data_IF_064598127864
#
_entry.id   IF_064598127864
#
_cell.length_a   1.000
_cell.length_b   1.000
_cell.length_c   1.000
_cell.angle_alpha   90.00
_cell.angle_beta   90.00
_cell.angle_gamma   90.00
#
_symmetry.space_group_name_H-M   'P 1'
#
loop_
_entity.id
_entity.type
_entity.pdbx_description
1 polymer ?
#
# COMPACT_ATOMS: atom_id res chain seq x y z
N UNK A 1 -3.25 7.92 -1.48
CA UNK A 1 -4.22 6.73 -1.66
C UNK A 1 -4.44 6.61 -0.10
N UNK A 2 -3.26 6.58 1.42
CA UNK A 2 -3.24 5.57 2.92
C UNK A 2 -4.12 6.90 3.54
N UNK A 3 -4.26 8.23 2.82
CA UNK A 3 -5.03 9.48 3.70
C UNK A 3 -6.33 9.27 3.19
N UNK A 4 -6.54 9.25 1.96
CA UNK A 4 -8.42 8.54 1.84
C UNK A 4 -8.67 7.31 2.54
N UNK A 5 -7.96 6.32 2.95
CA UNK A 5 -8.44 4.99 3.40
C UNK A 5 -8.62 5.67 4.86
N UNK A 6 -7.60 6.20 5.72
CA UNK A 6 -7.93 6.89 7.02
C UNK A 6 -9.06 7.63 7.33
N UNK A 7 -9.13 8.30 6.06
CA UNK A 7 -9.90 9.43 6.42
C UNK A 7 -11.61 8.82 6.45
N UNK A 8 -12.04 7.26 4.98
CA UNK A 8 -12.91 6.66 5.97
C UNK A 8 -13.18 5.94 6.37
N UNK A 9 -11.75 5.49 7.39
CA UNK A 9 -12.04 5.04 8.63
C UNK A 9 -13.23 5.75 9.55
N UNK A 10 -12.19 7.05 9.67
CA UNK A 10 -12.52 7.71 10.79
C UNK A 10 -13.64 8.27 10.32
N UNK A 11 -14.33 8.86 9.39
CA UNK A 11 -15.75 9.25 9.20
C UNK A 11 -16.49 8.05 9.24
N UNK A 12 -16.42 7.20 8.83
CA UNK A 12 -17.33 5.54 9.41
C UNK A 12 -17.38 5.42 10.53
N UNK A 13 -16.44 5.76 11.40
CA UNK A 13 -16.84 5.49 12.75
C UNK A 13 -17.37 6.87 13.44
N UNK A 14 -17.40 8.21 12.74
CA UNK A 14 -17.90 9.27 13.38
C UNK A 14 -19.86 9.10 12.85
N UNK A 15 -20.03 8.57 11.72
CA UNK A 15 -21.61 8.89 10.81
C UNK A 15 -22.44 7.28 11.74
N UNK A 16 -21.46 6.34 11.62
CA UNK A 16 -21.96 5.14 12.32
C UNK A 16 -22.92 5.14 13.44
N UNK A 17 -22.61 6.49 14.03
CA UNK A 17 -23.35 6.56 15.27
C UNK A 17 -24.85 7.40 15.04
N UNK A 18 -25.04 8.29 14.02
CA UNK A 18 -26.04 8.82 13.50
C UNK A 18 -26.89 7.74 12.76
N UNK A 19 -26.76 7.17 11.64
CA UNK A 19 -27.50 6.09 10.85
C UNK A 19 -26.64 5.24 9.92
N UNK A 20 -26.66 3.86 10.50
CA UNK A 20 -25.89 3.30 9.45
C UNK A 20 -26.11 3.15 7.82
N UNK A 21 -27.05 3.51 6.83
CA UNK A 21 -26.99 3.54 5.46
C UNK A 21 -26.90 4.94 4.98
N UNK A 22 -27.52 5.95 5.82
CA UNK A 22 -27.38 7.10 5.54
C UNK A 22 -25.55 7.59 6.15
N UNK A 23 -25.28 7.27 7.05
CA UNK A 23 -23.96 7.51 6.72
C UNK A 23 -22.83 7.11 6.17
N UNK A 24 -23.26 6.23 5.32
CA UNK A 24 -21.83 5.67 4.65
C UNK A 24 -22.25 6.28 3.57
N UNK A 25 -23.63 6.58 3.21
CA UNK A 25 -23.73 7.46 1.54
C UNK A 25 -22.84 9.19 1.80
N UNK A 26 -23.21 9.29 2.84
CA UNK A 26 -22.74 10.91 3.00
C UNK A 26 -20.79 10.69 3.29
N UNK A 27 -20.49 9.82 3.88
CA UNK A 27 -18.93 9.34 3.70
C UNK A 27 -18.88 9.12 2.39
N UNK A 28 -19.22 8.70 1.61
CA UNK A 28 -19.12 8.60 -0.18
C UNK A 28 -19.20 10.05 -0.96
N UNK A 29 -19.50 10.01 -0.70
CA UNK A 29 -20.29 11.79 -0.96
C UNK A 29 -18.68 12.38 -0.48
N UNK A 30 -18.49 12.59 0.61
CA UNK A 30 -17.25 13.29 1.04
C UNK A 30 -15.96 12.87 0.73
N UNK A 31 -15.90 11.49 0.53
CA UNK A 31 -14.86 10.96 -0.35
C UNK A 31 -14.32 11.43 -1.35
N UNK A 32 -15.23 11.28 -2.21
CA UNK A 32 -15.49 11.76 -3.68
C UNK A 32 -15.44 13.81 -3.81
N UNK A 33 -15.99 14.33 -2.97
CA UNK A 33 -15.15 15.71 -3.13
C UNK A 33 -13.82 15.74 -2.63
N UNK A 34 -13.51 15.31 -1.39
CA UNK A 34 -11.71 15.36 -1.29
C UNK A 34 -11.39 14.71 -1.89
N UNK A 35 -11.58 13.95 -2.73
CA UNK A 35 -10.62 13.23 -4.17
C UNK A 35 -10.16 14.41 -5.24
N UNK A 36 -11.69 15.51 -5.26
CA UNK A 36 -11.40 16.84 -6.37
C UNK A 36 -10.81 17.24 -5.79
N UNK A 37 -11.32 17.93 -4.80
CA UNK A 37 -9.96 18.77 -3.91
C UNK A 37 -8.16 18.44 -3.92
N UNK A 38 -8.11 17.62 -3.94
CA UNK A 38 -6.91 16.62 -3.59
C UNK A 38 -6.14 16.72 -5.64
N UNK A 39 -6.77 17.17 -6.23
CA UNK A 39 -6.82 17.52 -7.77
C UNK A 39 -6.65 15.85 -8.19
N UNK A 40 -7.57 14.81 -7.88
CA UNK A 40 -7.99 13.63 -8.64
C UNK A 40 -6.85 13.01 -9.31
N UNK A 41 -5.69 12.66 -8.30
CA UNK A 41 -4.51 11.90 -8.79
C UNK A 41 -5.09 10.38 -8.86
N UNK A 42 -4.13 9.45 -9.54
CA UNK A 42 -4.28 8.06 -9.65
C UNK A 42 -4.61 7.44 -8.55
N UNK A 43 -3.46 7.48 -7.60
CA UNK A 43 -3.44 7.32 -6.07
C UNK A 43 -4.76 7.54 -5.72
N UNK A 44 -4.84 8.94 -5.21
CA UNK A 44 -6.52 8.97 -4.76
C UNK A 44 -7.76 8.84 -5.39
N UNK A 45 -8.02 8.77 -6.73
CA UNK A 45 -8.75 8.29 -7.42
C UNK A 45 -9.19 6.75 -6.98
N UNK A 46 -8.16 6.21 -6.89
CA UNK A 46 -7.85 4.51 -6.59
C UNK A 46 -8.52 4.39 -5.60
N UNK A 47 -8.18 4.68 -4.40
CA UNK A 47 -8.53 4.86 -2.95
C UNK A 47 -9.80 5.11 -2.55
N UNK A 48 -10.21 6.10 -3.51
CA UNK A 48 -11.65 6.82 -3.14
C UNK A 48 -12.48 5.59 -3.83
N UNK A 49 -11.65 5.03 -5.02
CA UNK A 49 -12.90 4.13 -5.83
C UNK A 49 -12.95 2.75 -4.94
N UNK A 50 -12.02 1.80 -4.03
CA UNK A 50 -12.45 0.98 -3.71
C UNK A 50 -12.71 1.41 -2.26
N UNK A 51 -12.52 2.44 -1.61
CA UNK A 51 -13.36 2.49 -0.16
C UNK A 51 -14.60 3.12 -0.55
N UNK A 52 -15.52 3.45 -1.33
CA UNK A 52 -16.32 3.70 -1.74
C UNK A 52 -17.25 2.43 -2.24
N UNK A 53 -16.57 1.28 -3.00
CA UNK A 53 -16.95 -0.28 -3.21
C UNK A 53 -17.20 -1.07 -2.02
N UNK A 54 -16.51 -0.95 -0.57
CA UNK A 54 -16.69 -1.25 0.36
C UNK A 54 -17.75 -0.96 1.59
N UNK A 55 -18.11 0.71 1.29
CA UNK A 55 -18.83 1.02 1.91
C UNK A 55 -20.32 0.72 1.11
N UNK A 56 -20.64 0.28 -0.16
CA UNK A 56 -21.46 -0.16 -0.81
C UNK A 56 -22.02 -1.36 -0.56
N UNK A 57 -20.81 -2.52 -0.56
CA UNK A 57 -21.09 -3.48 0.12
C UNK A 57 -21.86 -3.52 1.63
N UNK A 58 -21.74 -2.80 1.89
CA UNK A 58 -22.42 -2.36 3.78
C UNK A 58 -23.82 -1.89 4.06
N UNK A 59 -23.49 -1.18 2.68
CA UNK A 59 -24.91 -0.05 2.74
C UNK A 59 -26.06 -1.72 1.43
N UNK A 60 -25.57 -2.80 0.98
CA UNK A 60 -25.96 -3.79 0.35
C UNK A 60 -26.37 -5.10 1.53
N UNK A 61 -25.93 -4.95 2.59
CA UNK A 61 -25.84 -5.61 3.65
C UNK A 61 -24.75 -7.43 3.02
N UNK A 62 -23.98 -6.81 2.09
CA UNK A 62 -23.18 -7.87 2.26
C UNK A 62 -21.86 -8.27 2.68
N UNK A 63 -21.02 -8.75 2.90
CA UNK A 63 -19.69 -8.86 3.29
C UNK A 63 -18.84 -8.15 2.60
N UNK A 64 -17.92 -6.87 2.47
CA UNK A 64 -16.95 -6.78 1.86
C UNK A 64 -16.03 -7.18 1.44
N UNK A 65 -15.95 -7.46 0.32
CA UNK A 65 -14.55 -8.86 -0.50
C UNK A 65 -13.68 -7.31 -0.78
N UNK A 66 -12.40 -7.51 -0.50
CA UNK A 66 -11.36 -6.68 -0.62
C UNK A 66 -10.75 -6.86 -2.11
N UNK A 67 -10.51 -7.98 -2.67
CA UNK A 67 -10.01 -8.67 -3.73
C UNK A 67 -10.62 -7.87 -4.62
N UNK A 68 -12.52 -8.01 -5.04
CA UNK A 68 -12.94 -7.39 -5.50
C UNK A 68 -13.02 -6.07 -5.62
N UNK A 69 -12.71 -5.04 -5.06
CA UNK A 69 -12.74 -3.56 -4.70
C UNK A 69 -11.31 -3.27 -5.15
N UNK A 70 -10.67 -4.24 -5.30
CA UNK A 70 -9.36 -3.82 -5.88
C UNK A 70 -9.43 -4.14 -7.58
N UNK A 71 -9.99 -5.45 -7.79
CA UNK A 71 -10.01 -5.34 -9.27
C UNK A 71 -10.83 -4.52 -9.75
N UNK A 72 -12.17 -4.18 -9.50
CA UNK A 72 -13.25 -3.42 -9.74
C UNK A 72 -12.27 -1.90 -10.02
N UNK A 73 -11.43 -1.62 -8.79
CA UNK A 73 -11.01 -0.31 -9.22
C UNK A 73 -10.00 -0.09 -10.30
N UNK A 74 -9.40 -1.23 -10.45
CA UNK A 74 -8.23 -1.59 -11.53
C UNK A 74 -9.14 -1.42 -12.97
N UNK A 75 -9.99 -1.93 -12.83
CA UNK A 75 -10.72 -2.53 -14.08
C UNK A 75 -11.05 -0.91 -14.99
N UNK A 76 -12.08 0.19 -13.78
CA UNK A 76 -12.52 1.17 -14.36
C UNK A 76 -11.35 2.03 -14.99
N UNK A 77 -10.12 2.23 -13.63
CA UNK A 77 -8.93 3.18 -14.00
C UNK A 77 -8.66 2.54 -15.59
N UNK A 78 -8.42 1.27 -15.77
CA UNK A 78 -7.89 0.71 -17.16
C UNK A 78 -8.80 1.14 -18.47
N UNK A 79 -10.11 1.07 -17.97
CA UNK A 79 -11.08 1.53 -19.16
C UNK A 79 -11.25 3.36 -19.79
N UNK A 80 -10.76 4.00 -18.63
CA UNK A 80 -10.27 5.30 -18.82
C UNK A 80 -9.31 5.42 -19.27
N UNK A 81 -8.52 4.91 -18.80
CA UNK A 81 -6.61 4.98 -19.92
C UNK A 81 -5.95 3.69 -19.79
N UNK A 82 -5.66 3.06 -20.50
CA UNK A 82 -5.01 1.71 -20.41
C UNK A 82 -3.36 2.33 -20.11
N UNK A 83 -2.79 2.85 -20.65
CA UNK A 83 -2.06 3.59 -20.52
C UNK A 83 -1.12 3.83 -18.76
N UNK A 84 -1.96 3.81 -18.25
CA UNK A 84 -1.84 3.65 -16.50
C UNK A 84 -1.04 2.60 -16.07
N UNK A 85 -1.55 1.79 -16.88
CA UNK A 85 -0.92 0.29 -16.36
C UNK A 85 0.55 0.59 -16.30
N UNK A 86 1.45 0.86 -17.23
CA UNK A 86 2.93 1.16 -16.91
C UNK A 86 3.14 2.79 -16.24
N UNK A 87 1.93 3.25 -15.53
CA UNK A 87 2.56 4.47 -14.06
C UNK A 87 3.01 3.59 -13.49
N UNK A 88 3.98 4.33 -12.90
CA UNK A 88 4.88 4.12 -11.49
C UNK A 88 3.97 3.93 -10.04
N UNK A 89 3.23 4.80 -9.99
CA UNK A 89 2.09 5.06 -8.86
C UNK A 89 0.92 3.77 -9.41
N UNK A 90 0.38 3.99 -10.16
CA UNK A 90 -0.63 2.56 -10.28
C UNK A 90 0.10 1.63 -9.95
N UNK A 91 1.62 0.97 -10.44
CA UNK A 91 1.96 -0.69 -10.45
C UNK A 91 2.12 -0.49 -8.71
N UNK A 92 2.80 0.55 -8.14
CA UNK A 92 2.92 0.41 -6.92
C UNK A 92 1.78 -0.06 -5.91
N UNK A 93 0.85 0.67 -5.84
CA UNK A 93 -0.61 1.04 -5.26
C UNK A 93 -1.32 -0.20 -5.25
N UNK A 94 -1.71 -0.94 -6.95
CA UNK A 94 -2.33 -1.67 -6.74
C UNK A 94 -1.10 -3.13 -6.50
N UNK A 95 -0.11 -3.38 -6.16
CA UNK A 95 1.33 -4.27 -5.89
C UNK A 95 1.28 -4.23 -4.40
N UNK A 96 1.06 -2.87 -3.55
CA UNK A 96 1.08 -2.56 -2.10
C UNK A 96 0.05 -3.45 -1.61
N UNK A 97 -1.49 -2.89 -1.90
CA UNK A 97 -2.64 -3.57 -1.79
C UNK A 97 -3.08 -5.00 -1.97
N UNK A 98 -2.65 -5.43 -2.70
CA UNK A 98 -2.23 -6.99 -3.37
C UNK A 98 -1.63 -7.71 -2.31
N UNK A 99 -0.57 -7.09 -1.92
CA UNK A 99 0.41 -8.10 -1.03
C UNK A 99 -0.22 -7.87 0.42
N UNK A 100 -0.92 -6.39 0.73
CA UNK A 100 -1.73 -6.57 1.70
C UNK A 100 -2.83 -7.86 2.34
N UNK A 101 -3.58 -8.14 0.84
CA UNK A 101 -4.55 -8.79 0.98
C UNK A 101 -4.48 -10.28 1.09
N UNK A 102 -3.28 -10.46 0.08
CA UNK A 102 -3.11 -11.73 -0.37
C UNK A 102 -1.67 -12.37 0.65
N UNK A 103 -0.75 -11.66 0.78
CA UNK A 103 0.44 -11.83 1.52
C UNK A 103 0.03 -11.76 3.17
N UNK A 104 0.66 -10.14 3.55
CA UNK A 104 0.94 -9.66 4.58
C UNK A 104 -0.93 -9.89 5.50
N UNK A 105 -1.57 -9.99 5.43
CA UNK A 105 -2.82 -10.08 6.01
C UNK A 105 -3.28 -11.41 6.06
N UNK A 106 -3.39 -12.42 5.17
CA UNK A 106 -3.01 -13.73 5.51
C UNK A 106 -2.39 -14.01 6.35
N UNK A 107 -1.26 -13.84 6.02
CA UNK A 107 -0.40 -14.66 7.67
C UNK A 107 -0.33 -14.38 8.90
N UNK A 108 -0.39 -13.11 8.68
CA UNK A 108 -1.11 -12.35 10.27
C UNK A 108 -3.01 -12.89 10.76
N UNK A 109 -3.27 -13.17 9.43
CA UNK A 109 -4.99 -13.99 10.17
C UNK A 109 -4.62 -14.99 11.03
N UNK A 110 -3.66 -16.28 10.09
CA UNK A 110 -3.60 -17.38 10.40
C UNK A 110 -2.43 -17.47 11.54
N UNK A 111 -1.74 -16.59 11.71
CA UNK A 111 -0.51 -16.93 13.60
C UNK A 111 -1.56 -15.48 13.89
N UNK A 112 -2.29 -15.06 14.11
CA UNK A 112 -3.27 -14.29 15.23
C UNK A 112 -2.26 -13.45 15.57
N UNK A 113 -1.53 -12.89 14.74
CA UNK A 113 -0.38 -11.22 15.02
C UNK A 113 -1.09 -10.79 14.98
N UNK A 114 -0.86 -9.90 16.18
CA UNK A 114 -1.41 -8.19 16.77
C UNK A 114 -0.51 -7.36 17.01
N UNK A 115 -0.88 -6.33 16.98
CA UNK A 115 -0.12 -5.07 17.39
C UNK A 115 0.93 -4.56 16.36
N UNK A 116 2.40 -4.47 16.89
CA UNK A 116 3.99 -4.35 16.09
C UNK A 116 3.88 -5.35 15.24
N UNK A 117 3.74 -7.00 15.43
CA UNK A 117 4.56 -7.74 15.02
C UNK A 117 3.61 -7.82 13.57
N UNK A 118 2.20 -7.58 13.51
CA UNK A 118 1.01 -7.56 12.99
C UNK A 118 1.64 -6.72 11.66
N UNK A 119 1.89 -5.34 12.24
CA UNK A 119 2.25 -3.89 11.31
C UNK A 119 3.84 -4.85 10.47
N UNK A 120 4.83 -5.17 11.36
CA UNK A 120 5.52 -5.64 10.92
C UNK A 120 5.80 -6.31 9.62
N UNK A 121 5.07 -7.79 10.05
CA UNK A 121 5.05 -8.31 8.46
C UNK A 121 4.21 -8.15 7.37
N UNK A 122 3.17 -6.84 7.70
CA UNK A 122 2.45 -6.33 6.43
C UNK A 122 3.60 -5.42 5.97
N UNK A 123 4.07 -4.86 6.84
CA UNK A 123 5.28 -3.46 6.07
C UNK A 123 6.06 -4.61 5.02
N UNK A 124 6.69 -5.44 5.59
CA UNK A 124 8.00 -6.50 5.12
C UNK A 124 7.54 -6.74 3.96
N UNK A 125 6.46 -7.59 3.53
CA UNK A 125 5.72 -8.57 2.58
C UNK A 125 5.07 -6.83 1.46
N UNK A 126 4.94 -5.72 1.61
CA UNK A 126 4.43 -4.66 1.07
C UNK A 126 5.77 -4.34 0.46
N UNK A 127 7.04 -4.11 1.32
CA UNK A 127 8.38 -3.75 0.92
C UNK A 127 9.14 -4.84 -0.17
N UNK A 128 8.67 -6.15 -0.07
CA UNK A 128 9.85 -6.85 -0.35
C UNK A 128 8.54 -6.85 -1.53
N UNK A 129 7.46 -6.91 -2.28
CA UNK A 129 6.34 -6.49 -3.32
C UNK A 129 6.52 -5.36 -4.28
N UNK A 130 7.28 -4.57 -3.59
CA UNK A 130 7.80 -3.22 -4.15
C UNK A 130 8.73 -3.57 -4.95
N UNK A 131 10.00 -3.35 -3.62
CA UNK A 131 11.28 -3.59 -4.58
C UNK A 131 11.69 -3.79 -5.62
N UNK A 132 10.75 -5.22 -6.69
CA UNK A 132 11.45 -5.44 -7.66
C UNK A 132 11.18 -4.13 -8.86
N UNK A 133 10.06 -3.57 -8.67
CA UNK A 133 9.83 -2.31 -9.52
C UNK A 133 10.34 -0.85 -9.27
N UNK A 134 10.60 -0.57 -7.86
CA UNK A 134 11.82 0.54 -7.43
C UNK A 134 13.20 -0.13 -8.02
N UNK A 135 13.33 -1.06 -7.51
CA UNK A 135 15.00 -1.78 -8.51
C UNK A 135 14.98 -1.58 -10.47
N UNK A 136 13.62 -1.64 -10.45
CA UNK A 136 13.61 -1.45 -12.28
C UNK A 136 13.61 0.08 -12.90
N UNK A 137 12.95 0.66 -11.50
CA UNK A 137 12.64 2.16 -12.36
C UNK A 137 13.67 3.10 -12.24
N UNK A 138 14.09 2.77 -10.57
CA UNK A 138 14.70 3.92 -9.97
C UNK A 138 16.44 3.49 -9.37
N UNK A 139 16.29 2.03 -10.30
CA UNK A 139 18.15 1.56 -9.95
C UNK A 139 18.53 1.10 -8.27
N UNK A 140 17.71 1.66 -7.62
CA UNK A 140 18.02 1.87 -5.70
C UNK A 140 17.21 0.66 -5.24
N UNK A 141 18.03 0.66 -4.13
CA UNK A 141 17.43 -0.94 -3.09
C UNK A 141 17.53 -0.18 -1.97
N UNK A 142 16.41 0.27 -0.90
CA UNK A 142 16.81 1.28 0.09
C UNK A 142 16.25 -0.04 1.33
N UNK A 143 17.45 -0.91 2.61
CA UNK A 143 16.96 -1.53 3.14
C UNK A 143 16.50 -1.47 3.92
N UNK A 144 16.03 0.19 4.81
CA UNK A 144 16.01 0.65 6.05
C UNK A 144 14.27 0.90 5.72
N UNK A 145 14.02 0.93 4.56
CA UNK A 145 12.22 1.56 4.35
C UNK A 145 11.52 0.22 4.93
N UNK A 146 11.52 -0.96 5.41
CA UNK A 146 10.56 -1.90 6.66
C UNK A 146 10.53 -0.95 7.74
N UNK A 147 11.59 -0.85 8.57
CA UNK A 147 11.57 -0.16 9.78
C UNK A 147 10.96 0.95 10.22
N UNK A 148 11.66 1.82 8.84
CA UNK A 148 10.51 3.21 8.49
C UNK A 148 9.30 3.05 8.51
N UNK A 149 8.68 2.60 7.82
CA UNK A 149 7.17 2.46 7.29
C UNK A 149 6.35 1.77 8.79
N UNK A 150 7.59 1.17 9.43
CA UNK A 150 6.67 0.84 10.68
C UNK A 150 6.44 1.60 11.73
N UNK A 151 7.09 2.41 11.80
CA UNK A 151 7.31 3.63 12.33
C UNK A 151 6.36 5.24 11.64
N UNK A 152 6.53 5.28 10.17
CA UNK A 152 5.98 6.14 10.28
C UNK A 152 3.97 6.33 9.96
N UNK A 153 3.81 4.78 9.45
CA UNK A 153 2.43 4.39 9.19
C UNK A 153 1.45 4.29 9.87
N UNK A 154 2.00 4.43 11.21
CA UNK A 154 1.18 4.97 12.15
C UNK A 154 0.81 6.42 12.71
N UNK A 155 1.62 7.00 12.75
CA UNK A 155 2.21 8.62 12.90
C UNK A 155 1.49 9.07 11.70
N UNK A 156 1.44 8.84 10.50
CA UNK A 156 1.02 9.46 9.66
C UNK A 156 -0.97 9.40 9.54
N UNK A 157 -1.60 8.77 9.89
CA UNK A 157 -2.81 7.86 10.82
C UNK A 157 -3.43 8.84 11.20
N UNK A 158 -2.55 9.79 11.98
CA UNK A 158 -2.50 10.26 13.47
C UNK A 158 -2.81 12.18 13.06
N UNK A 159 -1.41 12.27 11.92
CA UNK A 159 -1.30 13.30 11.07
C UNK A 159 -2.74 13.76 9.98
N UNK A 160 -3.04 13.23 9.16
CA UNK A 160 -3.81 13.05 8.41
C UNK A 160 -5.13 13.30 9.33
N UNK A 161 -5.84 12.79 10.60
CA UNK A 161 -6.81 13.20 10.78
C UNK A 161 -6.67 14.17 11.82
N UNK A 162 -5.87 14.81 12.74
CA UNK A 162 -5.47 16.24 12.80
C UNK A 162 -4.96 17.46 11.50
N UNK A 163 -4.58 16.93 10.42
CA UNK A 163 -4.92 17.99 9.81
C UNK A 163 -6.37 18.25 8.88
N UNK A 164 -7.43 17.19 8.86
CA UNK A 164 -8.49 17.05 8.83
C UNK A 164 -9.39 17.90 9.65
N UNK A 165 -9.17 17.70 10.90
CA UNK A 165 -9.65 18.17 11.85
C UNK A 165 -9.49 19.43 11.37
N UNK A 166 -8.08 20.25 11.62
CA UNK A 166 -7.71 21.51 11.95
C UNK A 166 -8.22 22.37 10.58
N UNK A 167 -8.74 21.90 9.57
CA UNK A 167 -9.34 22.34 8.60
C UNK A 167 -10.70 22.52 8.55
N UNK A 168 -11.41 21.84 9.60
CA UNK A 168 -13.09 22.19 9.80
C UNK A 168 -12.71 23.21 10.91
N UNK A 169 -12.13 22.99 11.95
CA UNK A 169 -12.11 24.16 12.82
C UNK A 169 -11.67 25.62 12.32
N UNK A 170 -10.49 25.40 11.60
CA UNK A 170 -9.88 26.81 11.17
C UNK A 170 -11.24 27.41 10.04
N UNK A 171 -12.28 26.96 9.79
CA UNK A 171 -13.57 27.70 9.22
C UNK A 171 -14.25 28.14 10.28
N UNK A 172 -14.22 27.89 11.71
CA UNK A 172 -14.69 28.45 13.01
C UNK A 172 -13.75 29.85 13.72
N UNK A 173 -12.18 28.98 13.71
CA UNK A 173 -11.47 29.64 14.97
C UNK A 173 -9.75 29.36 13.97
N UNK A 174 -9.14 30.54 13.23
CA UNK A 174 -8.13 29.94 12.82
C UNK A 174 -7.26 29.95 13.96
N UNK A 175 -7.22 30.72 15.31
CA UNK A 175 -5.74 30.55 16.39
C UNK A 175 -6.05 28.64 16.71
N UNK A 176 -7.18 28.34 16.90
CA UNK A 176 -7.22 26.56 17.60
C UNK A 176 -6.34 25.98 16.40
N UNK A 177 -6.77 26.24 14.95
CA UNK A 177 -6.24 25.44 13.82
C UNK A 177 -4.96 25.65 14.10
N UNK A 178 -4.19 27.05 14.07
CA UNK A 178 -2.77 26.92 14.14
C UNK A 178 -2.52 26.05 15.09
N UNK A 179 -2.88 26.18 16.28
CA UNK A 179 -2.25 25.15 17.34
C UNK A 179 -1.86 24.15 16.97
N UNK A 180 -3.23 23.41 16.16
CA UNK A 180 -3.15 21.83 16.26
C UNK A 180 -2.53 21.32 14.68
N UNK A 181 -2.30 22.29 13.53
CA UNK A 181 -1.33 22.46 12.71
C UNK A 181 0.24 22.22 12.95
N UNK A 182 0.07 22.90 14.35
CA UNK A 182 1.41 23.32 15.01
C UNK A 182 2.21 21.79 15.74
N UNK A 183 0.76 21.61 15.73
CA UNK A 183 1.58 19.69 16.55
C UNK A 183 2.23 18.91 15.21
N UNK A 184 1.01 19.23 14.18
CA UNK A 184 1.41 18.25 12.56
C UNK A 184 3.03 18.78 11.97
N UNK A 185 3.10 19.54 12.46
CA UNK A 185 4.82 20.14 12.09
C UNK A 185 5.56 19.91 13.12
N UNK A 186 5.72 19.99 13.75
CA UNK A 186 6.42 18.81 14.51
C UNK A 186 6.67 17.44 14.69
N UNK A 187 5.87 17.20 14.52
CA UNK A 187 5.84 15.39 14.23
C UNK A 187 6.65 15.20 12.33
N UNK A 188 5.91 15.88 11.66
CA UNK A 188 6.60 16.01 10.42
C UNK A 188 8.16 16.30 10.09
N UNK A 189 8.29 17.31 11.54
CA UNK A 189 10.01 17.48 11.19
C UNK A 189 10.70 16.87 11.73
N UNK A 190 9.73 15.80 12.83
CA UNK A 190 11.10 14.71 13.39
C UNK A 190 11.08 13.48 12.78
N UNK A 191 10.02 13.25 11.64
CA UNK A 191 10.42 12.69 10.34
C UNK A 191 11.38 12.60 9.61
N UNK A 192 11.24 13.90 9.15
CA UNK A 192 12.17 14.02 8.17
C UNK A 192 13.81 14.40 8.85
N UNK A 193 13.63 14.28 9.79
CA UNK A 193 14.88 14.32 10.94
C UNK A 193 15.27 12.62 10.61
N UNK A 194 14.52 11.96 10.70
CA UNK A 194 14.67 10.14 11.09
C UNK A 194 15.55 10.40 9.73
N UNK A 195 14.64 10.62 8.44
CA UNK A 195 14.67 10.00 7.63
C UNK A 195 16.46 10.81 6.28
N UNK A 196 16.91 11.89 6.97
CA UNK A 196 18.01 12.40 6.94
C UNK A 196 19.21 11.65 7.78
N UNK A 197 19.02 11.05 8.33
CA UNK A 197 19.75 10.30 9.35
C UNK A 197 19.73 9.10 8.61
N UNK A 198 18.93 8.27 8.52
CA UNK A 198 18.82 7.34 7.31
C UNK A 198 19.33 7.06 6.22
N UNK A 199 19.06 8.33 5.59
CA UNK A 199 19.85 8.79 4.28
C UNK A 199 21.11 8.77 3.97
N UNK A 200 22.00 9.53 5.31
CA UNK A 200 23.22 9.03 5.40
C UNK A 200 24.09 8.08 5.83
N UNK A 201 23.18 7.05 6.29
CA UNK A 201 23.61 5.74 6.35
C UNK A 201 24.08 4.58 5.34
N UNK A 202 25.10 4.54 5.16
CA UNK A 202 26.18 3.74 3.80
C UNK A 202 25.25 2.42 3.21
N UNK A 203 24.91 2.12 3.94
CA UNK A 203 24.08 0.73 4.07
C UNK A 203 22.72 1.05 3.51
N UNK A 204 22.28 2.39 3.65
CA UNK A 204 20.62 2.50 3.23
C UNK A 204 20.71 2.16 1.43
N UNK A 205 21.42 2.90 1.01
CA UNK A 205 21.17 3.11 -0.41
C UNK A 205 22.51 2.08 -1.27
N UNK A 206 21.60 0.92 -1.43
CA UNK A 206 22.69 -0.16 -2.73
C UNK A 206 21.74 0.03 -3.87
N UNK A 207 22.77 0.61 -4.84
CA UNK A 207 22.79 0.56 -6.51
C UNK A 207 23.05 -0.69 -6.63
N UNK A 208 21.69 -1.26 -7.26
CA UNK A 208 21.67 -3.03 -7.35
C UNK A 208 21.71 -2.64 -9.74
N UNK A 209 21.78 -1.42 -10.27
CA UNK A 209 21.64 -1.52 -11.78
C UNK A 209 20.28 -1.97 -11.72
N UNK A 210 19.43 -2.05 -12.92
CA UNK A 210 18.18 -2.40 -13.98
C UNK A 210 18.47 -4.32 -13.67
N UNK A 211 17.70 -4.22 -13.22
CA UNK A 211 17.25 -5.89 -13.02
C UNK A 211 16.53 -6.62 -14.30
N UNK A 212 17.17 -7.72 -14.95
CA UNK A 212 16.44 -8.34 -16.23
C UNK A 212 14.76 -8.29 -15.61
N UNK A 213 13.82 -8.57 -16.50
CA UNK A 213 12.41 -8.72 -16.47
C UNK A 213 12.14 -9.94 -16.05
N UNK A 214 13.05 -11.00 -16.35
CA UNK A 214 12.89 -12.40 -15.93
C UNK A 214 12.55 -12.69 -14.54
N UNK A 215 13.98 -11.67 -13.89
CA UNK A 215 14.05 -11.63 -12.48
C UNK A 215 13.11 -11.44 -11.51
N UNK A 216 12.36 -9.91 -12.22
CA UNK A 216 10.85 -10.01 -11.47
C UNK A 216 10.02 -10.72 -11.92
N UNK A 217 9.48 -11.38 -13.25
CA UNK A 217 8.73 -11.60 -13.29
C UNK A 217 8.76 -13.28 -12.08
N UNK A 218 10.08 -13.63 -12.32
CA UNK A 218 10.64 -14.75 -11.20
C UNK A 218 10.46 -14.60 -9.37
N UNK A 219 10.62 -13.79 -9.02
CA UNK A 219 9.94 -12.65 -7.90
C UNK A 219 8.19 -13.04 -7.94
N UNK A 220 7.67 -12.41 -8.69
CA UNK A 220 6.42 -12.77 -8.39
C UNK A 220 5.64 -13.64 -8.64
N UNK A 221 6.29 -14.65 -9.49
CA UNK A 221 5.83 -16.01 -8.92
C UNK A 221 5.96 -16.88 -7.82
N UNK A 222 7.42 -16.31 -7.09
CA UNK A 222 7.40 -16.96 -5.80
C UNK A 222 7.07 -16.34 -4.86
N UNK A 223 6.61 -14.84 -5.18
CA UNK A 223 5.23 -14.51 -3.55
C UNK A 223 4.12 -14.92 -4.46
N UNK A 224 3.73 -15.09 -5.67
CA UNK A 224 2.53 -15.73 -5.58
C UNK A 224 2.26 -17.34 -4.86
N UNK A 225 3.22 -17.97 -5.43
CA UNK A 225 3.46 -19.08 -4.76
C UNK A 225 3.51 -19.44 -3.39
N UNK A 226 4.09 -18.18 -2.38
CA UNK A 226 4.09 -18.08 -0.78
C UNK A 226 2.81 -17.88 -0.46
N UNK A 227 1.64 -16.63 -1.37
CA UNK A 227 0.89 -16.38 -0.72
C UNK A 227 -0.13 -17.33 -0.73
N UNK A 228 -0.34 -18.10 -2.22
CA UNK A 228 -1.46 -19.12 -2.29
C UNK A 228 -1.25 -20.40 -1.39
N UNK A 229 -0.09 -20.54 -0.69
CA UNK A 229 0.11 -21.56 0.30
C UNK A 229 -0.33 -21.27 1.89
N UNK A 230 -0.69 -19.83 2.06
CA UNK A 230 -1.65 -19.50 2.88
C UNK A 230 -3.00 -19.12 2.76
N UNK A 231 -3.32 -19.22 1.37
CA UNK A 231 -4.95 -18.61 1.23
C UNK A 231 -5.80 -19.81 1.23
N UNK A 232 -4.96 -21.26 1.25
CA UNK A 232 -6.08 -22.53 1.60
C UNK A 232 -5.42 -23.52 3.04
N UNK A 233 -6.56 -23.25 3.51
CA UNK A 233 -6.37 -24.01 4.93
C UNK A 233 -5.97 -25.54 4.38
N UNK A 234 -6.30 -26.22 3.49
CA UNK A 234 -6.07 -27.76 3.09
C UNK A 234 -4.49 -27.67 2.64
N UNK A 235 -4.09 -26.21 2.18
CA UNK A 235 -2.41 -26.75 1.67
C UNK A 235 -1.60 -26.17 2.86
N UNK A 236 -1.92 -26.05 4.21
CA UNK A 236 -1.14 -25.51 5.38
C UNK A 236 0.02 -26.93 5.30
N UNK A 237 -0.70 -27.82 5.08
CA UNK A 237 0.17 -29.59 5.48
C UNK A 237 1.13 -29.48 4.39
N UNK A 238 1.06 -29.13 3.15
CA UNK A 238 1.63 -29.14 2.04
C UNK A 238 2.79 -27.99 2.09
N UNK A 239 2.62 -27.17 2.55
CA UNK A 239 3.08 -25.60 2.54
C UNK A 239 4.77 -25.77 1.69
N UNK A 240 5.43 -26.49 2.91
CA UNK A 240 6.69 -26.60 2.75
C UNK A 240 6.78 -27.20 1.12
N UNK A 241 6.25 -27.68 0.30
CA UNK A 241 6.71 -28.50 -0.93
C UNK A 241 6.75 -27.12 -1.71
N UNK A 242 4.93 -26.53 -1.42
CA UNK A 242 4.55 -25.38 -2.65
C UNK A 242 6.23 -24.11 -2.55
N UNK A 243 6.35 -23.86 -1.14
CA UNK A 243 7.39 -22.71 -1.09
C UNK A 243 8.59 -23.22 -1.85
N UNK A 244 8.71 -24.47 -1.74
CA UNK A 244 9.87 -25.50 -2.26
C UNK A 244 9.92 -25.00 -3.82
N UNK A 245 8.74 -25.11 -4.35
CA UNK A 245 8.49 -25.14 -5.78
C UNK A 245 8.61 -23.35 -6.12
N UNK A 246 7.73 -22.39 -5.69
CA UNK A 246 8.15 -21.42 -5.78
C UNK A 246 9.78 -21.11 -5.81
N UNK A 247 10.80 -20.92 -4.62
CA UNK A 247 12.32 -20.83 -4.57
C UNK A 247 12.69 -21.66 -5.71
N UNK A 248 12.11 -22.85 -5.98
CA UNK A 248 13.04 -23.60 -7.44
C UNK A 248 12.63 -22.63 -9.15
N UNK A 249 11.42 -22.05 -8.84
CA UNK A 249 11.00 -22.04 -10.19
C UNK A 249 11.89 -20.38 -10.21
N UNK A 250 11.99 -19.52 -9.15
CA UNK A 250 12.77 -18.18 -8.79
C UNK A 250 14.20 -18.38 -9.29
N UNK A 251 14.70 -19.65 -8.55
CA UNK A 251 16.52 -20.14 -9.21
C UNK A 251 16.40 -19.64 -10.46
N UNK A 252 15.16 -21.02 -11.14
CA UNK A 252 15.52 -20.64 -12.96
C UNK A 252 15.63 -19.60 -13.27
N UNK A 253 14.52 -18.83 -12.83
CA UNK A 253 14.53 -17.50 -14.04
C UNK A 253 15.86 -17.12 -13.52
N UNK A 254 16.79 -16.74 -12.42
CA UNK A 254 17.52 -16.11 -12.00
C UNK A 254 18.62 -16.34 -13.19
N UNK A 255 19.17 -17.92 -12.96
CA UNK A 255 19.93 -18.92 -13.98
C UNK A 255 19.49 -18.27 -15.27
N UNK A 256 18.33 -18.19 -15.98
CA UNK A 256 17.96 -17.70 -17.14
C UNK A 256 17.93 -16.11 -17.52
N UNK A 257 17.98 -15.52 -16.94
CA UNK A 257 18.56 -14.38 -16.48
C UNK A 257 19.94 -13.85 -17.15
N UNK A 258 20.99 -14.78 -16.01
CA UNK A 258 22.55 -14.75 -16.83
C UNK A 258 23.32 -14.99 -17.69
N UNK A 259 22.34 -16.20 -18.26
CA UNK A 259 22.40 -16.64 -19.52
C UNK A 259 22.22 -15.13 -20.93
N UNK A 260 21.22 -14.70 -20.69
CA UNK A 260 20.56 -13.57 -21.74
C UNK A 260 21.75 -12.18 -21.89
N UNK A 261 22.30 -12.29 -22.90
CA UNK A 261 23.16 -11.33 -23.09
C UNK A 261 22.44 -9.69 -22.70
N UNK A 262 23.31 -8.92 -21.75
CA UNK A 262 22.66 -7.68 -21.43
C UNK A 262 22.76 -6.75 -22.80
N UNK A 263 21.57 -6.40 -22.90
CA UNK A 263 22.04 -5.16 -24.05
C UNK A 263 22.78 -4.20 -23.84
N UNK A 264 24.07 -3.75 -24.66
CA UNK A 264 24.94 -3.05 -24.45
C UNK A 264 24.31 -1.80 -23.86
N UNK A 265 23.98 -1.28 -22.85
CA UNK A 265 23.50 0.27 -22.93
C UNK A 265 24.74 1.16 -22.77
N UNK A 266 25.00 1.42 -24.14
CA UNK A 266 25.97 2.96 -24.04
C UNK A 266 25.87 3.84 -23.04
N UNK A 267 26.72 3.96 -22.48
CA UNK A 267 26.49 5.29 -21.19
C UNK A 267 26.71 6.89 -22.04
#
# INVERSE_FOLDING_TARGET
>A
GLHIGILALFLTKIFKLIHRRFGYIFVIIILIFYCIFTGSSLSTIRATIMSSTVLLAYILFRNPDFISSISLSAIILLIVNPYYLFDIGFLYSYISVFSIAFLGGRICDIYKLKGIFNAFVVSFFVCLSIKPITAYYFYNFNTIDIFLNIIIIPFMSIVVIIGFLSTIIGIFSIPLAKFLIGSVYYILRFFTYICKVVDNMSFNNIIIGRPSIFIIIGLYIMLFFIGYTFYDKYLIKKRKKFINIGISIFIVFTLLATFIPKPFTIT
#
